data_IF_365364166493
#
_entry.id   IF_365364166493
#
_cell.length_a   1.000
_cell.length_b   1.000
_cell.length_c   1.000
_cell.angle_alpha   90.00
_cell.angle_beta   90.00
_cell.angle_gamma   90.00
#
_symmetry.space_group_name_H-M   'P 1'
#
loop_
_entity.id
_entity.type
_entity.pdbx_description
1 polymer ?
#
# COMPACT_ATOMS: atom_id res chain seq x y z
N UNK A 1 -10.39 -11.85 -12.61
CA UNK A 1 -9.28 -12.32 -12.08
C UNK A 1 -8.10 -12.35 -12.60
N UNK A 2 -6.70 -12.08 -12.50
CA UNK A 2 -5.66 -11.58 -12.94
C UNK A 2 -5.17 -12.62 -13.53
N UNK A 3 -4.28 -13.15 -14.43
CA UNK A 3 -3.39 -14.54 -14.90
C UNK A 3 -2.04 -14.59 -13.90
N UNK A 4 -2.00 -14.12 -12.90
CA UNK A 4 -0.80 -13.74 -12.41
C UNK A 4 -0.91 -13.38 -11.12
N UNK A 5 -0.29 -13.57 -9.73
CA UNK A 5 -0.28 -12.42 -8.57
C UNK A 5 -0.30 -11.14 -8.65
N UNK A 6 -1.08 -10.60 -8.33
CA UNK A 6 -0.94 -8.95 -8.34
C UNK A 6 -1.01 -8.51 -6.71
N UNK A 7 0.08 -7.57 -6.27
CA UNK A 7 -0.37 -6.66 -5.26
C UNK A 7 -0.58 -5.00 -5.78
N UNK A 8 -1.65 -4.41 -4.87
CA UNK A 8 -2.00 -3.58 -5.26
C UNK A 8 -1.83 -2.01 -4.05
N UNK A 9 -1.48 -0.89 -4.16
CA UNK A 9 -1.38 0.03 -3.39
C UNK A 9 -2.53 1.01 -3.78
N UNK A 10 -3.21 2.19 -2.81
CA UNK A 10 -3.77 2.79 -3.71
C UNK A 10 -3.93 3.92 -2.32
N UNK A 11 -4.56 4.94 -2.72
CA UNK A 11 -5.00 6.54 -1.89
C UNK A 11 -5.78 6.67 -2.09
N UNK A 12 -6.50 6.76 -1.13
CA UNK A 12 -8.18 8.01 -0.96
C UNK A 12 -7.73 9.55 0.01
N UNK A 13 -7.80 10.47 -1.18
CA UNK A 13 -7.22 11.78 -0.70
C UNK A 13 -6.53 12.41 0.80
N UNK A 14 -5.40 10.80 0.21
CA UNK A 14 -4.17 11.58 1.23
C UNK A 14 -3.79 10.56 2.46
N UNK A 15 -5.67 10.72 2.99
CA UNK A 15 -5.86 9.75 3.91
C UNK A 15 -5.74 8.31 4.73
N UNK A 16 -6.27 7.69 3.61
CA UNK A 16 -6.39 6.42 3.40
C UNK A 16 -5.53 5.59 2.63
N UNK A 17 -4.51 4.35 3.21
CA UNK A 17 -3.84 3.62 2.40
C UNK A 17 -4.55 2.40 2.56
N UNK A 18 -4.74 1.47 1.01
CA UNK A 18 -5.28 0.63 0.39
C UNK A 18 -4.02 -0.38 0.17
N UNK A 19 -4.16 -1.70 0.52
CA UNK A 19 -3.09 -2.55 0.24
C UNK A 19 -3.85 -4.27 0.02
N UNK A 20 -4.00 -4.24 -1.07
CA UNK A 20 -4.61 -5.56 -1.98
C UNK A 20 -3.46 -6.52 -2.63
N UNK A 21 -3.75 -8.04 -2.20
CA UNK A 21 -3.29 -8.84 -3.23
C UNK A 21 -4.37 -10.24 -3.37
N UNK A 22 -3.93 -10.21 -4.89
CA UNK A 22 -4.56 -11.98 -5.04
C UNK A 22 -3.47 -13.07 -6.08
N UNK A 23 -3.90 -13.92 -6.00
CA UNK A 23 -3.30 -14.83 -6.28
C UNK A 23 -4.16 -16.25 -6.27
N UNK A 24 -4.56 -16.34 -7.92
CA UNK A 24 -5.01 -17.36 -8.39
C UNK A 24 -4.97 -18.54 -8.14
N UNK A 25 -3.57 -18.89 -8.09
CA UNK A 25 -2.99 -20.30 -8.23
C UNK A 25 -2.75 -20.58 -7.08
N UNK A 26 -2.41 -19.65 -6.68
CA UNK A 26 -2.45 -20.20 -4.91
C UNK A 26 -3.77 -20.17 -4.04
N UNK A 27 -4.88 -19.17 -4.14
CA UNK A 27 -6.24 -19.49 -4.33
C UNK A 27 -6.17 -18.19 -3.05
N UNK A 28 -5.52 -17.37 -3.16
CA UNK A 28 -4.99 -16.44 -1.89
C UNK A 28 -5.57 -15.23 -2.56
N UNK A 29 -6.21 -14.39 -1.68
CA UNK A 29 -6.69 -13.02 -1.90
C UNK A 29 -6.85 -12.33 -0.46
N UNK A 30 -6.36 -11.19 0.25
CA UNK A 30 -6.58 -10.17 1.14
C UNK A 30 -6.50 -8.85 0.18
N UNK A 31 -7.33 -7.71 1.40
CA UNK A 31 -8.07 -6.54 1.45
C UNK A 31 -7.65 -6.15 2.16
N UNK A 32 -6.67 -4.79 2.51
CA UNK A 32 -6.10 -4.22 4.03
C UNK A 32 -6.15 -2.62 3.69
N UNK A 33 -6.95 -2.18 4.30
CA UNK A 33 -6.38 -0.31 4.57
C UNK A 33 -6.46 0.08 6.13
N UNK A 34 -5.46 1.14 6.11
CA UNK A 34 -5.00 1.79 6.83
C UNK A 34 -5.54 3.35 6.72
N UNK A 35 -6.18 3.75 7.83
CA UNK A 35 -6.80 5.75 8.00
C UNK A 35 -5.96 6.28 8.63
N UNK A 36 -5.39 7.16 8.34
CA UNK A 36 -4.86 8.55 9.56
C UNK A 36 -5.85 9.24 10.17
N UNK A 37 -6.88 8.60 10.50
CA UNK A 37 -7.94 9.00 11.21
C UNK A 37 -8.94 8.20 11.76
N UNK A 38 -9.90 8.43 12.60
CA UNK A 38 -11.08 7.18 13.07
C UNK A 38 -12.10 7.37 12.15
N UNK A 39 -12.29 6.75 10.86
CA UNK A 39 -12.85 5.82 9.97
C UNK A 39 -14.79 6.41 10.37
N UNK A 40 -15.03 7.22 10.82
CA UNK A 40 -16.61 7.12 10.89
C UNK A 40 -17.55 7.20 9.80
N UNK A 41 -16.87 7.84 8.16
CA UNK A 41 -17.46 7.32 7.16
C UNK A 41 -17.15 6.42 6.33
N UNK A 42 -16.87 5.20 7.10
CA UNK A 42 -16.54 3.57 6.47
C UNK A 42 -16.17 3.30 5.24
N UNK A 43 -15.29 4.67 5.11
CA UNK A 43 -13.90 4.67 3.65
C UNK A 43 -13.22 2.95 3.86
N UNK A 44 -13.04 2.36 4.97
CA UNK A 44 -12.56 1.15 5.15
C UNK A 44 -13.22 0.15 5.36
N UNK A 45 -14.27 0.05 4.93
CA UNK A 45 -15.64 -0.56 5.22
C UNK A 45 -15.27 -2.17 4.32
N UNK A 46 -15.33 -3.14 4.67
CA UNK A 46 -14.84 -4.52 4.66
C UNK A 46 -13.28 -4.79 3.75
N UNK A 47 -12.23 -3.88 4.55
CA UNK A 47 -10.77 -4.21 4.32
C UNK A 47 -10.39 -4.33 5.76
N UNK A 48 -9.07 -5.42 5.92
CA UNK A 48 -9.02 -5.61 7.18
C UNK A 48 -7.87 -4.15 7.99
N UNK A 49 -8.04 -4.38 9.04
CA UNK A 49 -7.26 -3.02 9.44
C UNK A 49 -6.08 -2.76 10.00
N UNK A 50 -5.33 -4.47 10.30
CA UNK A 50 -4.20 -4.43 11.15
C UNK A 50 -3.64 -5.04 9.86
N UNK A 51 -2.23 -4.80 10.27
CA UNK A 51 -1.17 -5.28 9.30
C UNK A 51 -1.07 -6.41 8.42
N UNK A 52 -1.18 -6.74 7.16
CA UNK A 52 -1.02 -7.85 6.68
C UNK A 52 0.01 -8.54 6.90
N UNK A 53 0.04 -9.60 7.75
CA UNK A 53 0.88 -10.60 8.25
C UNK A 53 1.46 -11.74 6.78
N UNK A 54 1.20 -11.70 5.97
CA UNK A 54 1.55 -12.64 4.48
C UNK A 54 2.28 -11.72 3.81
N UNK A 55 2.72 -10.35 3.65
CA UNK A 55 3.44 -9.85 2.73
C UNK A 55 4.69 -9.88 2.94
N UNK A 56 5.12 -10.06 4.12
CA UNK A 56 6.46 -10.45 4.58
C UNK A 56 7.05 -11.83 3.89
N UNK A 57 6.16 -12.65 3.83
CA UNK A 57 6.45 -14.44 2.74
C UNK A 57 6.29 -13.94 1.67
N UNK A 58 6.04 -12.81 1.13
CA UNK A 58 5.67 -12.07 -0.52
C UNK A 58 6.67 -11.68 -0.76
N UNK A 59 7.67 -10.80 0.10
CA UNK A 59 9.23 -9.97 0.13
C UNK A 59 9.75 -11.02 1.37
N UNK A 60 10.42 -11.73 0.79
CA UNK A 60 11.47 -12.13 1.92
C UNK A 60 12.57 -11.37 2.02
N UNK A 61 12.97 -10.70 1.42
CA UNK A 61 13.89 -9.92 1.56
C UNK A 61 13.48 -8.32 2.64
N UNK A 62 12.63 -8.18 2.85
CA UNK A 62 12.58 -7.29 3.79
C UNK A 62 12.07 -7.24 5.02
N UNK A 63 12.42 -6.78 5.78
CA UNK A 63 11.98 -7.00 7.39
C UNK A 63 10.93 -6.82 8.04
N UNK A 64 10.23 -7.93 7.97
CA UNK A 64 8.49 -8.27 8.29
C UNK A 64 8.38 -6.97 9.85
N UNK A 65 9.40 -6.98 10.62
CA UNK A 65 9.27 -5.66 11.95
C UNK A 65 9.00 -4.37 11.61
N UNK A 66 10.50 -3.89 10.41
CA UNK A 66 10.05 -2.42 9.52
C UNK A 66 8.97 -1.95 8.94
N UNK A 67 8.40 -3.53 7.92
CA UNK A 67 6.37 -3.44 7.12
C UNK A 67 5.82 -3.11 8.48
N UNK A 68 5.75 -3.76 9.52
CA UNK A 68 4.76 -3.54 10.47
C UNK A 68 4.96 -1.96 11.48
N UNK A 69 6.49 -1.63 11.45
CA UNK A 69 6.38 -0.34 12.23
C UNK A 69 6.00 0.81 11.35
N UNK A 70 6.15 0.56 9.71
CA UNK A 70 5.53 1.92 9.36
C UNK A 70 4.33 1.41 8.82
N UNK A 71 3.35 0.14 8.78
CA UNK A 71 1.95 0.23 8.82
C UNK A 71 1.33 0.94 10.12
N UNK A 72 1.71 0.29 11.15
CA UNK A 72 1.02 1.09 12.31
C UNK A 72 1.68 2.27 13.02
N UNK A 73 2.67 3.18 12.51
CA UNK A 73 2.77 4.35 12.88
C UNK A 73 1.65 5.16 12.87
N UNK A 74 1.90 6.04 14.01
CA UNK A 74 0.12 6.59 14.13
C UNK A 74 0.42 8.13 13.83
N UNK A 75 1.99 8.59 14.18
CA UNK A 75 2.42 9.97 13.76
C UNK A 75 2.45 10.37 11.90
N UNK A 76 1.64 9.56 11.44
CA UNK A 76 2.06 9.71 10.09
C UNK A 76 0.71 11.00 10.13
N UNK A 77 1.16 11.69 8.78
CA UNK A 77 0.03 13.46 8.77
C UNK A 77 -0.44 12.54 7.27
N UNK A 78 0.17 12.08 6.57
CA UNK A 78 -0.52 11.76 5.34
C UNK A 78 -0.33 10.22 4.42
N UNK A 79 -1.31 9.40 4.10
CA UNK A 79 -1.30 8.34 3.78
C UNK A 79 -0.62 7.42 2.84
N UNK A 80 0.17 8.62 1.89
CA UNK A 80 1.27 9.03 0.79
C UNK A 80 1.95 8.34 1.35
N UNK A 81 3.00 8.74 2.37
CA UNK A 81 4.11 8.45 3.64
C UNK A 81 4.12 7.08 3.97
N UNK A 82 2.96 6.56 4.56
CA UNK A 82 3.08 5.43 4.64
C UNK A 82 3.22 4.05 3.18
N UNK A 83 2.46 4.97 2.40
CA UNK A 83 2.49 3.78 1.34
C UNK A 83 4.13 3.55 0.57
N UNK A 84 4.32 5.12 0.25
CA UNK A 84 6.08 4.86 -0.14
C UNK A 84 7.20 4.12 0.53
N UNK A 85 6.91 4.89 1.85
CA UNK A 85 8.14 4.03 2.92
C UNK A 85 7.60 2.27 2.83
N UNK A 86 6.24 1.88 2.76
CA UNK A 86 6.13 0.24 2.13
C UNK A 86 6.55 0.10 1.35
N UNK A 87 6.25 0.61 0.32
CA UNK A 87 6.96 0.10 -1.25
C UNK A 87 7.89 0.06 -1.37
N UNK A 88 8.26 1.30 -0.71
CA UNK A 88 10.15 1.19 -1.18
C UNK A 88 11.19 0.24 -0.11
N UNK A 89 10.12 -0.10 0.62
CA UNK A 89 11.03 -1.15 1.82
C UNK A 89 10.85 -2.69 0.98
N UNK A 90 10.16 -2.91 0.49
CA UNK A 90 9.41 -4.31 -0.68
C UNK A 90 10.25 -4.09 -1.80
N UNK A 91 11.31 -3.07 -2.08
CA UNK A 91 11.93 -3.05 -2.71
C UNK A 91 11.28 -2.66 -3.93
N UNK A 92 10.04 -1.92 -4.29
CA UNK A 92 9.52 -1.95 -4.96
C UNK A 92 8.92 0.10 -5.25
N UNK A 93 10.59 0.99 -5.83
CA UNK A 93 10.24 2.51 -5.49
C UNK A 93 9.79 2.62 -6.57
N UNK A 94 8.54 3.78 -6.00
CA UNK A 94 7.65 4.57 -7.08
C UNK A 94 8.29 4.76 -8.67
N UNK A 95 8.02 4.93 -9.55
CA UNK A 95 8.66 5.58 -10.66
C UNK A 95 7.89 6.97 -10.69
N UNK A 96 7.28 7.55 -10.09
CA UNK A 96 7.13 8.97 -10.16
C UNK A 96 7.03 9.46 -8.50
N UNK A 97 7.55 10.31 -8.26
CA UNK A 97 7.31 10.73 -6.95
C UNK A 97 7.13 12.67 -7.22
N UNK A 98 7.43 13.12 -6.22
CA UNK A 98 7.18 14.70 -5.87
C UNK A 98 8.36 15.66 -6.69
N UNK A 99 9.02 14.76 -6.61
CA UNK A 99 10.70 15.27 -7.26
C UNK A 99 9.89 14.66 -9.22
N UNK A 100 9.34 13.75 -9.63
CA UNK A 100 9.65 13.45 -10.72
C UNK A 100 8.57 13.84 -11.75
N UNK A 101 7.83 15.03 -12.12
CA UNK A 101 7.52 15.49 -13.14
C UNK A 101 8.04 14.95 -14.41
N UNK A 102 7.47 14.38 -14.92
CA UNK A 102 7.70 14.17 -17.13
C UNK A 102 7.85 15.20 -16.86
N UNK A 103 8.78 15.84 -17.57
CA UNK A 103 9.07 17.00 -18.68
C UNK A 103 7.86 17.06 -19.41
N UNK A 104 6.84 18.14 -19.49
CA UNK A 104 5.80 18.59 -20.02
C UNK A 104 5.02 17.66 -21.31
N UNK A 105 4.24 17.37 -21.35
CA UNK A 105 3.47 16.75 -22.62
C UNK A 105 3.52 17.91 -23.73
N UNK A 106 3.60 17.44 -24.76
CA UNK A 106 3.98 18.74 -26.09
C UNK A 106 2.35 18.24 -26.48
N UNK A 107 1.63 19.53 -26.53
CA UNK A 107 0.24 19.35 -27.54
C UNK A 107 0.64 19.86 -28.78
N UNK A 108 0.49 18.08 -29.49
CA UNK A 108 0.26 18.53 -31.10
C UNK A 108 -0.57 19.20 -31.61
#
# INVERSE_FOLDING_TARGET
>A
MFGAPVLSAALFDSDVCYLSYADRAAGVSWDHAKANFEDEEGYTDGYEQTFPSELPALFPQSSGEALRAIWDREEEVFADDRMYDLLSSLGLPMVYGEDSFPEGYTVL
#
